data_IF_737432128588
#
_entry.id   IF_737432128588
#
_cell.length_a   1.000
_cell.length_b   1.000
_cell.length_c   1.000
_cell.angle_alpha   90.00
_cell.angle_beta   90.00
_cell.angle_gamma   90.00
#
_symmetry.space_group_name_H-M   'P 1'
#
loop_
_entity.id
_entity.type
_entity.pdbx_description
1 polymer ?
#
# COMPACT_ATOMS: atom_id res chain seq x y z
N UNK A 1 -4.48 6.02 57.09
CA UNK A 1 -5.11 7.40 57.31
C UNK A 1 -5.32 7.33 55.38
N UNK A 2 -6.39 6.99 55.22
CA UNK A 2 -6.25 6.69 53.90
C UNK A 2 -6.76 7.18 52.88
N UNK A 3 -7.56 8.62 53.57
CA UNK A 3 -7.86 9.81 53.03
C UNK A 3 -6.59 11.00 52.48
N UNK A 4 -4.90 10.67 53.28
CA UNK A 4 -4.09 11.51 52.96
C UNK A 4 -3.84 11.10 51.93
N UNK A 5 -4.53 9.68 50.93
CA UNK A 5 -3.39 9.13 49.44
C UNK A 5 -4.64 10.39 48.47
N UNK A 6 -6.14 9.61 48.87
CA UNK A 6 -7.09 10.31 47.39
C UNK A 6 -6.83 11.67 47.46
N UNK A 7 -6.85 12.78 48.51
CA UNK A 7 -6.66 14.26 48.77
C UNK A 7 -5.33 14.18 47.62
N UNK A 8 -4.16 14.10 47.29
CA UNK A 8 -3.07 13.90 46.28
C UNK A 8 -3.12 13.05 45.20
N UNK A 9 -4.25 12.48 44.69
CA UNK A 9 -4.61 12.34 43.40
C UNK A 9 -5.64 12.98 42.55
N UNK A 10 -6.58 13.32 43.33
CA UNK A 10 -7.62 14.54 43.11
C UNK A 10 -8.62 14.29 42.31
N UNK A 11 -8.97 12.74 42.18
CA UNK A 11 -9.97 12.17 41.71
C UNK A 11 -11.46 12.49 42.81
N UNK A 12 -12.36 12.73 42.21
CA UNK A 12 -13.80 12.54 43.21
C UNK A 12 -14.19 11.59 42.82
N UNK A 13 -15.43 10.61 44.11
CA UNK A 13 -15.64 8.93 43.86
C UNK A 13 -17.09 9.97 43.70
N UNK A 14 -17.90 9.20 42.51
CA UNK A 14 -19.45 8.81 42.80
C UNK A 14 -19.66 7.54 42.94
N UNK A 15 -20.54 7.63 44.26
CA UNK A 15 -20.70 5.86 44.52
C UNK A 15 -21.54 5.14 43.74
N UNK A 16 -21.85 3.74 43.76
CA UNK A 16 -22.81 2.94 43.62
C UNK A 16 -22.26 1.95 42.46
N UNK A 17 -22.66 0.22 43.00
CA UNK A 17 -22.18 -0.30 44.01
C UNK A 17 -22.44 -1.99 43.94
N UNK A 18 -21.17 -2.92 43.42
CA UNK A 18 -21.48 -4.40 43.85
C UNK A 18 -21.64 -4.80 42.65
N UNK A 19 -21.20 -5.95 42.30
CA UNK A 19 -20.37 -7.03 42.13
C UNK A 19 -20.39 -8.22 41.19
N UNK A 20 -19.55 -9.33 40.98
CA UNK A 20 -18.21 -9.97 41.20
C UNK A 20 -18.32 -11.16 39.99
N UNK A 21 -16.67 -11.32 39.78
CA UNK A 21 -15.38 -11.04 39.76
C UNK A 21 -14.83 -11.22 38.30
N UNK A 22 -13.60 -10.95 38.03
CA UNK A 22 -11.85 -10.74 38.19
C UNK A 22 -11.28 -12.61 37.96
N UNK A 23 -10.45 -11.86 37.03
CA UNK A 23 -9.11 -11.24 36.70
C UNK A 23 -8.87 -10.90 35.74
N UNK A 24 -8.02 -9.92 35.72
CA UNK A 24 -6.83 -10.40 34.82
C UNK A 24 -6.89 -10.54 32.77
N UNK A 25 -6.52 -8.97 32.26
CA UNK A 25 -5.73 -9.43 31.28
C UNK A 25 -5.90 -7.59 31.04
N UNK A 26 -5.02 -6.71 31.51
CA UNK A 26 -4.85 -4.83 30.97
C UNK A 26 -4.06 -5.26 29.68
N UNK A 27 -4.44 -3.95 28.82
CA UNK A 27 -4.09 -4.16 27.34
C UNK A 27 -5.09 -2.53 27.16
N UNK A 28 -4.58 -1.78 27.15
CA UNK A 28 -4.91 -0.12 26.96
C UNK A 28 -5.11 0.32 25.25
N UNK A 29 -6.06 -0.87 24.85
CA UNK A 29 -6.40 -0.53 23.50
C UNK A 29 -7.29 0.71 23.37
N UNK A 30 -6.56 1.50 22.39
CA UNK A 30 -6.92 2.91 22.30
C UNK A 30 -8.14 2.69 21.42
N UNK A 31 -9.31 3.11 22.05
CA UNK A 31 -10.56 3.63 21.73
C UNK A 31 -10.48 4.15 20.62
N UNK A 32 -10.04 3.98 19.78
CA UNK A 32 -10.56 5.14 18.23
C UNK A 32 -12.32 4.52 17.74
N UNK A 33 -13.00 5.22 18.31
CA UNK A 33 -14.57 5.42 17.99
C UNK A 33 -14.75 5.67 16.35
N UNK A 34 -13.46 5.02 15.22
CA UNK A 34 -13.86 5.27 13.93
C UNK A 34 -15.78 5.00 13.85
N UNK A 35 -16.94 5.69 13.45
CA UNK A 35 -17.98 5.42 13.52
C UNK A 35 -18.27 3.49 12.68
N UNK A 36 -19.48 3.07 12.98
CA UNK A 36 -19.96 2.07 12.26
C UNK A 36 -20.71 2.63 11.02
N UNK A 37 -19.98 3.01 10.05
CA UNK A 37 -20.22 2.78 8.57
C UNK A 37 -20.21 1.49 8.69
N UNK A 38 -21.68 0.90 8.28
CA UNK A 38 -21.78 0.08 7.72
C UNK A 38 -21.33 -0.34 6.20
N UNK A 39 -20.06 -0.94 6.14
CA UNK A 39 -19.32 -0.95 4.88
C UNK A 39 -20.14 -2.29 4.32
N UNK A 40 -20.36 -1.98 3.04
CA UNK A 40 -20.76 -2.90 2.17
C UNK A 40 -20.18 -4.29 1.88
N UNK A 41 -20.72 -5.24 1.94
CA UNK A 41 -20.09 -6.81 2.31
C UNK A 41 -19.93 -7.27 1.06
N UNK A 42 -18.41 -7.04 1.02
CA UNK A 42 -17.94 -7.15 -0.32
C UNK A 42 -17.15 -8.82 -0.34
N UNK A 43 -17.02 -9.25 0.85
CA UNK A 43 -16.78 -10.61 0.43
C UNK A 43 -17.45 -11.71 0.90
N UNK A 44 -17.14 -12.78 0.33
CA UNK A 44 -18.44 -13.87 0.91
C UNK A 44 -17.83 -14.34 2.41
N UNK A 45 -18.72 -15.22 2.71
CA UNK A 45 -18.76 -15.73 4.30
C UNK A 45 -16.89 -16.43 4.09
N UNK A 46 -16.91 -17.63 3.26
CA UNK A 46 -16.14 -18.35 2.72
C UNK A 46 -14.62 -17.43 2.61
N UNK A 47 -15.07 -16.84 1.69
CA UNK A 47 -13.41 -15.80 2.11
C UNK A 47 -13.13 -15.29 3.32
N UNK A 48 -14.25 -14.50 4.10
CA UNK A 48 -13.97 -14.37 5.39
C UNK A 48 -13.40 -15.17 6.47
N UNK A 49 -14.04 -16.53 6.58
CA UNK A 49 -13.75 -17.58 7.02
C UNK A 49 -11.89 -17.95 6.85
N UNK A 50 -11.57 -17.86 5.29
CA UNK A 50 -10.18 -18.56 5.03
C UNK A 50 -8.90 -16.70 5.22
N UNK A 51 -9.38 -15.60 5.16
CA UNK A 51 -8.48 -15.08 5.65
C UNK A 51 -8.66 -14.84 7.29
N UNK A 52 -9.87 -15.39 8.24
CA UNK A 52 -9.41 -15.50 9.50
C UNK A 52 -8.94 -16.46 10.01
N UNK A 53 -8.37 -17.28 9.23
CA UNK A 53 -7.53 -18.62 9.59
C UNK A 53 -6.09 -18.52 9.06
N UNK A 54 -6.28 -18.07 8.27
CA UNK A 54 -4.97 -17.88 7.63
C UNK A 54 -3.86 -16.79 8.67
N UNK A 55 -4.99 -15.85 9.29
CA UNK A 55 -4.41 -14.57 10.34
C UNK A 55 -4.24 -15.57 11.83
N UNK A 56 -4.65 -16.82 11.49
CA UNK A 56 -5.04 -17.51 13.26
C UNK A 56 -5.87 -16.62 14.39
N UNK A 57 -6.84 -16.22 13.43
CA UNK A 57 -8.11 -15.60 14.45
C UNK A 57 -9.22 -16.54 14.05
N UNK A 58 -10.05 -15.99 15.38
CA UNK A 58 -11.33 -17.01 15.19
C UNK A 58 -12.42 -16.17 14.01
N UNK A 59 -12.76 -17.88 13.49
CA UNK A 59 -13.56 -17.52 12.35
C UNK A 59 -15.02 -17.14 13.24
N UNK A 60 -15.83 -17.10 14.18
CA UNK A 60 -16.60 -16.31 14.65
C UNK A 60 -16.79 -16.57 15.81
N UNK A 61 -16.79 -15.38 16.59
CA UNK A 61 -17.00 -14.91 18.41
C UNK A 61 -18.34 -15.49 18.48
N UNK A 62 -18.64 -15.20 19.99
CA UNK A 62 -20.26 -15.55 20.28
C UNK A 62 -20.54 -14.17 20.29
N UNK A 63 -21.96 -14.46 20.12
CA UNK A 63 -23.26 -13.28 19.31
C UNK A 63 -22.84 -12.53 18.03
N UNK A 64 -21.26 -12.68 17.43
CA UNK A 64 -21.05 -12.02 16.60
C UNK A 64 -22.27 -12.84 15.04
N UNK A 65 -22.49 -11.60 14.51
CA UNK A 65 -23.24 -12.07 12.92
C UNK A 65 -22.27 -12.53 12.16
N UNK A 66 -22.14 -12.78 11.07
CA UNK A 66 -21.36 -13.45 9.30
C UNK A 66 -21.18 -11.70 9.09
N UNK A 67 -21.97 -10.70 9.13
CA UNK A 67 -21.44 -9.08 8.83
C UNK A 67 -20.50 -9.26 10.05
N UNK A 68 -20.44 -8.79 10.98
CA UNK A 68 -19.43 -8.42 11.79
C UNK A 68 -18.23 -9.00 12.02
N UNK A 69 -18.44 -10.38 12.26
CA UNK A 69 -17.01 -10.84 11.46
C UNK A 69 -16.05 -10.03 9.97
N UNK A 70 -16.87 -9.96 9.03
CA UNK A 70 -16.14 -9.38 8.18
C UNK A 70 -15.78 -7.98 8.78
N UNK A 71 -16.56 -7.33 8.87
CA UNK A 71 -16.11 -6.08 10.04
C UNK A 71 -14.58 -5.75 10.57
N UNK A 72 -14.77 -7.35 11.69
CA UNK A 72 -13.45 -7.19 12.44
C UNK A 72 -12.53 -8.18 11.54
N UNK A 73 -12.13 -8.92 10.47
CA UNK A 73 -11.73 -9.23 9.48
C UNK A 73 -10.98 -7.82 8.97
N UNK A 74 -12.12 -6.88 8.25
CA UNK A 74 -11.35 -5.84 7.70
C UNK A 74 -10.84 -5.00 8.73
N UNK A 75 -11.23 -5.01 9.87
CA UNK A 75 -9.98 -3.64 10.56
C UNK A 75 -9.16 -4.51 11.31
N UNK A 76 -8.40 -5.88 11.44
CA UNK A 76 -7.34 -6.75 11.07
C UNK A 76 -6.48 -6.69 10.16
N UNK A 77 -7.14 -6.78 8.76
CA UNK A 77 -6.73 -6.26 7.38
C UNK A 77 -5.91 -4.86 7.54
N UNK A 78 -6.37 -4.10 8.08
CA UNK A 78 -6.11 -2.81 8.17
C UNK A 78 -4.88 -2.80 8.94
N UNK A 79 -5.19 -3.04 10.59
CA UNK A 79 -4.03 -2.97 11.05
C UNK A 79 -2.81 -3.84 11.29
N UNK A 80 -2.87 -4.72 10.10
CA UNK A 80 -2.11 -5.98 10.33
C UNK A 80 -1.82 -6.14 8.52
N UNK A 81 -0.78 -5.23 7.80
CA UNK A 81 -0.90 -5.90 6.73
C UNK A 81 0.00 -6.89 6.28
N UNK A 82 -0.43 -8.08 5.08
CA UNK A 82 -0.30 -9.67 4.95
C UNK A 82 1.61 -8.84 3.81
N UNK A 83 2.06 -8.15 4.41
CA UNK A 83 3.50 -8.39 4.30
C UNK A 83 4.31 -9.49 3.86
N UNK A 84 3.96 -10.74 4.49
CA UNK A 84 4.89 -11.34 4.83
C UNK A 84 4.71 -12.90 3.92
N UNK A 85 3.29 -13.03 3.43
CA UNK A 85 2.99 -14.32 2.76
C UNK A 85 3.61 -14.45 1.57
N UNK A 86 3.91 -14.18 1.04
CA UNK A 86 5.36 -15.18 -0.46
C UNK A 86 6.52 -14.72 0.43
N UNK A 87 7.11 -13.31 0.51
CA UNK A 87 8.72 -13.10 0.22
C UNK A 87 9.28 -14.26 1.53
N UNK A 88 8.70 -15.00 2.46
CA UNK A 88 9.20 -15.77 3.20
C UNK A 88 9.33 -17.40 2.69
N UNK A 89 8.12 -17.31 2.17
CA UNK A 89 8.55 -18.92 0.92
C UNK A 89 9.49 -18.66 -0.29
N UNK A 90 8.89 -17.35 -1.20
CA UNK A 90 10.30 -17.57 -2.28
C UNK A 90 11.90 -17.10 -1.87
N UNK A 91 11.56 -16.44 -1.08
CA UNK A 91 13.03 -16.63 -0.35
C UNK A 91 14.26 -17.84 0.16
N UNK A 92 13.09 -18.59 0.93
CA UNK A 92 13.64 -20.11 1.11
C UNK A 92 13.54 -20.43 -0.27
N UNK A 93 13.21 -20.71 -1.18
CA UNK A 93 13.16 -21.32 -2.53
C UNK A 93 14.36 -20.66 -3.17
N UNK A 94 14.67 -19.50 -3.48
CA UNK A 94 15.93 -18.52 -3.75
C UNK A 94 16.74 -19.37 -3.09
N UNK A 95 17.24 -19.49 -1.90
CA UNK A 95 18.07 -19.91 -1.23
C UNK A 95 18.15 -21.25 -1.44
N UNK A 96 17.17 -22.43 -1.19
CA UNK A 96 17.33 -23.46 -1.14
C UNK A 96 17.74 -23.60 -2.64
N UNK A 97 17.47 -23.36 -4.09
CA UNK A 97 17.87 -23.01 -5.41
C UNK A 97 19.58 -22.63 -5.31
N UNK A 98 19.79 -21.74 -4.67
CA UNK A 98 21.67 -21.34 -4.65
C UNK A 98 22.57 -22.17 -4.05
N UNK A 99 21.58 -22.91 -2.87
CA UNK A 99 22.17 -24.11 -2.01
C UNK A 99 22.28 -25.48 -2.82
N UNK A 100 21.69 -25.73 -3.84
CA UNK A 100 21.67 -26.62 -4.74
C UNK A 100 22.55 -26.60 -6.26
N UNK A 101 22.25 -25.16 -6.75
CA UNK A 101 23.67 -24.60 -7.39
C UNK A 101 24.88 -24.78 -6.81
N UNK A 102 25.15 -24.44 -6.37
CA UNK A 102 26.70 -25.04 -5.47
C UNK A 102 26.75 -26.17 -5.24
N UNK A 103 25.78 -27.06 -4.68
CA UNK A 103 26.25 -28.61 -4.53
C UNK A 103 26.51 -29.46 -5.99
N UNK A 104 25.92 -28.34 -6.98
CA UNK A 104 25.67 -29.27 -8.05
C UNK A 104 27.10 -28.83 -9.20
N UNK A 105 27.71 -27.46 -8.37
CA UNK A 105 29.24 -27.34 -9.10
C UNK A 105 29.86 -28.26 -8.72
N UNK A 106 29.88 -28.55 -7.45
CA UNK A 106 30.85 -28.99 -6.70
C UNK A 106 30.75 -30.70 -7.00
N UNK A 107 29.43 -30.95 -6.94
CA UNK A 107 29.58 -32.51 -7.25
C UNK A 107 29.25 -32.48 -8.89
N UNK A 108 29.19 -31.97 -10.09
CA UNK A 108 28.93 -32.17 -11.33
C UNK A 108 30.41 -31.23 -12.00
N UNK A 109 31.78 -31.65 -11.33
CA UNK A 109 32.17 -30.47 -12.01
C UNK A 109 32.57 -30.24 -13.48
N UNK A 110 32.66 -29.19 -14.08
CA UNK A 110 33.10 -29.10 -15.40
C UNK A 110 32.03 -29.78 -16.24
N UNK A 111 31.22 -29.30 -17.11
CA UNK A 111 30.75 -29.47 -18.30
C UNK A 111 28.94 -29.12 -18.69
N UNK A 112 29.36 -28.26 -19.04
CA UNK A 112 28.20 -27.25 -20.03
C UNK A 112 26.97 -27.02 -19.53
N UNK A 113 25.95 -25.99 -19.68
CA UNK A 113 26.15 -25.03 -20.83
C UNK A 113 24.71 -24.43 -21.34
N UNK A 114 24.50 -23.07 -21.57
CA UNK A 114 23.42 -22.49 -21.98
C UNK A 114 22.11 -22.45 -20.91
N UNK A 115 21.34 -21.42 -21.50
CA UNK A 115 20.51 -20.97 -20.58
C UNK A 115 19.48 -20.61 -19.17
N UNK A 116 20.06 -19.01 -18.68
CA UNK A 116 19.39 -18.46 -18.25
C UNK A 116 19.77 -17.27 -18.39
N UNK A 117 19.45 -16.86 -19.57
CA UNK A 117 19.14 -14.97 -20.01
C UNK A 117 18.25 -14.58 -19.76
N UNK A 118 17.43 -15.15 -18.95
CA UNK A 118 15.89 -14.33 -18.71
C UNK A 118 15.41 -13.62 -17.97
N UNK A 119 16.28 -13.21 -16.49
CA UNK A 119 16.04 -13.23 -15.11
C UNK A 119 17.12 -11.62 -15.40
N UNK A 120 17.77 -11.37 -16.80
CA UNK A 120 17.97 -9.64 -17.10
C UNK A 120 16.41 -8.77 -16.82
N UNK A 121 16.45 -8.71 -15.23
CA UNK A 121 15.65 -7.72 -14.84
C UNK A 121 16.83 -6.35 -15.05
N UNK A 122 16.58 -5.40 -16.19
CA UNK A 122 16.60 -4.32 -16.80
C UNK A 122 16.17 -3.24 -16.02
N UNK A 123 16.64 -2.92 -15.04
CA UNK A 123 16.44 -2.41 -13.77
C UNK A 123 17.38 -0.71 -14.82
N UNK A 124 16.49 -0.22 -15.39
CA UNK A 124 17.24 0.86 -15.66
C UNK A 124 16.75 2.12 -14.61
N UNK A 125 18.23 1.78 -13.61
CA UNK A 125 18.51 3.04 -12.84
C UNK A 125 19.01 4.23 -13.64
N UNK A 126 18.34 5.15 -14.75
CA UNK A 126 18.63 6.12 -14.46
C UNK A 126 18.67 6.82 -13.22
N UNK A 127 19.77 6.81 -12.64
CA UNK A 127 20.11 7.56 -11.23
C UNK A 127 19.49 9.14 -11.02
N UNK A 128 18.46 9.39 -11.44
CA UNK A 128 18.02 10.70 -11.50
C UNK A 128 17.13 10.95 -9.88
N UNK A 129 17.64 11.66 -9.38
CA UNK A 129 17.16 11.93 -7.94
C UNK A 129 15.93 12.79 -8.16
N UNK A 130 14.66 12.52 -7.08
CA UNK A 130 13.87 13.07 -6.79
C UNK A 130 14.04 15.01 -7.05
N UNK A 131 14.99 15.16 -5.76
CA UNK A 131 15.95 16.43 -6.01
C UNK A 131 16.46 16.86 -7.47
N UNK A 132 16.91 16.10 -8.32
CA UNK A 132 17.14 16.51 -9.72
C UNK A 132 15.95 16.73 -10.78
N UNK A 133 15.11 16.27 -10.18
CA UNK A 133 13.51 16.35 -10.69
C UNK A 133 13.00 17.99 -10.61
N UNK A 134 12.35 17.95 -9.43
CA UNK A 134 12.62 19.08 -8.56
C UNK A 134 13.18 20.42 -9.49
N UNK A 135 14.84 20.63 -9.69
CA UNK A 135 15.30 21.31 -9.94
C UNK A 135 15.72 21.67 -11.38
N UNK A 136 15.04 20.81 -12.68
CA UNK A 136 15.14 20.50 -13.90
C UNK A 136 13.30 21.25 -13.84
N UNK A 137 12.67 21.01 -13.54
CA UNK A 137 10.76 21.27 -12.62
C UNK A 137 11.12 22.87 -12.77
N UNK A 138 12.19 23.38 -12.17
CA UNK A 138 12.25 25.01 -12.19
C UNK A 138 12.03 25.44 -13.47
N UNK A 139 12.72 25.16 -14.77
CA UNK A 139 13.84 25.93 -15.68
C UNK A 139 12.55 25.16 -16.53
N UNK A 140 11.03 24.40 -16.81
CA UNK A 140 10.33 24.18 -17.48
C UNK A 140 9.10 24.99 -17.87
N UNK A 141 9.52 25.07 -19.28
CA UNK A 141 8.38 26.44 -19.44
C UNK A 141 8.61 27.80 -19.43
N UNK A 142 9.65 27.60 -19.46
CA UNK A 142 10.98 28.99 -19.70
C UNK A 142 10.98 29.83 -21.20
N UNK A 143 10.53 28.61 -21.96
CA UNK A 143 10.56 29.40 -23.36
C UNK A 143 11.62 28.40 -24.26
N UNK A 144 12.30 27.65 -23.91
CA UNK A 144 13.27 26.85 -24.41
C UNK A 144 12.60 25.20 -24.76
N UNK A 145 11.60 25.18 -25.88
CA UNK A 145 11.05 24.02 -26.16
C UNK A 145 11.75 22.60 -26.19
N UNK A 146 12.68 22.84 -26.35
CA UNK A 146 13.78 21.44 -26.67
C UNK A 146 14.71 20.85 -25.02
N UNK A 147 14.51 21.84 -24.56
CA UNK A 147 15.33 21.96 -23.11
C UNK A 147 13.89 21.15 -22.53
N UNK A 148 13.11 21.44 -22.32
CA UNK A 148 11.35 21.22 -21.97
C UNK A 148 11.06 20.09 -22.45
N UNK A 149 11.05 19.55 -23.70
CA UNK A 149 10.77 18.04 -24.09
C UNK A 149 12.19 17.17 -23.76
N UNK A 150 13.38 17.53 -23.62
CA UNK A 150 14.48 16.64 -22.91
C UNK A 150 14.14 16.36 -21.59
N UNK A 151 13.52 17.79 -21.02
CA UNK A 151 13.43 17.52 -19.11
C UNK A 151 11.70 16.72 -19.47
N UNK A 152 10.69 16.67 -19.96
CA UNK A 152 9.43 16.24 -19.90
C UNK A 152 9.78 14.20 -20.39
N UNK A 153 10.68 14.14 -21.18
CA UNK A 153 11.17 12.86 -21.67
C UNK A 153 11.92 12.33 -20.52
N UNK A 154 12.96 12.96 -20.09
CA UNK A 154 13.40 12.67 -18.45
C UNK A 154 12.64 11.46 -17.39
N UNK A 155 11.63 13.19 -17.12
CA UNK A 155 10.28 12.65 -16.26
C UNK A 155 9.73 11.18 -16.80
N UNK A 156 9.18 11.46 -18.04
CA UNK A 156 8.21 10.35 -18.35
C UNK A 156 8.93 9.06 -18.57
N UNK A 157 10.46 8.81 -17.85
CA UNK A 157 10.89 7.55 -18.34
C UNK A 157 11.33 7.25 -16.19
N UNK A 158 11.09 7.75 -15.87
CA UNK A 158 11.08 7.68 -14.16
C UNK A 158 9.84 7.00 -13.45
N UNK A 159 8.90 7.30 -14.83
CA UNK A 159 7.77 6.85 -13.77
C UNK A 159 7.08 5.62 -14.49
N UNK A 160 6.57 4.77 -13.11
CA UNK A 160 6.03 3.60 -13.54
C UNK A 160 5.20 2.99 -14.83
N UNK A 161 4.98 1.61 -15.32
CA UNK A 161 4.51 1.23 -16.63
C UNK A 161 3.37 1.81 -16.80
N UNK A 162 2.58 0.93 -15.53
CA UNK A 162 1.20 1.34 -15.54
C UNK A 162 0.77 2.90 -15.54
N UNK A 163 1.39 3.65 -15.02
CA UNK A 163 1.08 5.51 -14.96
C UNK A 163 1.76 5.93 -16.61
N UNK A 164 2.89 5.13 -17.03
CA UNK A 164 3.47 6.01 -18.18
C UNK A 164 2.52 5.22 -19.49
N UNK A 165 1.55 4.10 -19.35
CA UNK A 165 0.65 3.77 -19.95
C UNK A 165 -0.52 4.03 -20.48
N UNK A 166 -1.04 4.61 -18.25
CA UNK A 166 -2.02 5.84 -18.77
C UNK A 166 -1.59 6.56 -19.88
N UNK A 167 -0.72 7.38 -19.19
CA UNK A 167 -0.62 8.75 -19.74
C UNK A 167 -0.51 8.61 -21.12
N UNK A 168 0.07 7.79 -21.65
CA UNK A 168 0.37 7.34 -23.17
C UNK A 168 -1.24 7.01 -23.77
N UNK A 169 -2.15 6.37 -23.20
CA UNK A 169 -3.67 6.31 -23.30
C UNK A 169 -4.46 7.46 -23.63
N UNK A 170 -3.92 8.43 -22.66
CA UNK A 170 -4.80 9.60 -22.92
C UNK A 170 -4.16 10.24 -24.03
N UNK A 171 -3.01 10.67 -23.92
CA UNK A 171 -2.52 11.44 -25.31
C UNK A 171 -2.94 10.71 -26.83
N UNK A 172 -3.08 9.35 -26.93
CA UNK A 172 -3.42 8.61 -27.81
C UNK A 172 -4.88 9.47 -28.34
N UNK A 173 -5.85 9.09 -26.75
CA UNK A 173 -7.12 9.80 -27.19
C UNK A 173 -7.40 11.29 -27.43
N UNK A 174 -6.40 12.14 -26.90
CA UNK A 174 -6.72 13.60 -27.20
C UNK A 174 -5.87 13.97 -28.49
N UNK A 175 -4.94 12.95 -29.00
CA UNK A 175 -4.94 13.19 -30.67
C UNK A 175 -5.66 12.50 -31.35
N UNK A 176 -6.32 11.13 -30.83
CA UNK A 176 -7.67 11.03 -32.00
C UNK A 176 -8.99 11.50 -31.86
N UNK A 177 -9.00 12.30 -30.80
CA UNK A 177 -10.38 13.41 -30.67
C UNK A 177 -9.64 15.02 -31.26
N UNK A 178 -8.88 15.30 -32.20
CA UNK A 178 -8.74 16.49 -32.75
C UNK A 178 -8.70 17.67 -31.75
N UNK A 179 -8.21 17.13 -30.66
CA UNK A 179 -8.21 18.55 -29.63
C UNK A 179 -7.13 19.39 -29.99
N UNK A 180 -5.94 18.88 -31.15
CA UNK A 180 -5.44 20.39 -31.70
C UNK A 180 -5.78 21.08 -32.84
N UNK A 181 -7.00 20.97 -32.93
CA UNK A 181 -7.72 22.04 -33.31
C UNK A 181 -8.37 23.12 -32.51
N UNK A 182 -8.22 23.08 -31.47
CA UNK A 182 -8.49 24.16 -30.34
C UNK A 182 -7.78 25.23 -29.92
N UNK A 183 -8.34 26.13 -30.53
CA UNK A 183 -7.32 27.29 -30.34
C UNK A 183 -6.96 27.97 -29.14
N UNK A 184 -6.02 28.05 -28.73
CA UNK A 184 -5.19 28.46 -27.29
C UNK A 184 -6.16 29.16 -26.47
N UNK A 185 -6.69 30.32 -26.82
CA UNK A 185 -7.75 30.90 -26.39
C UNK A 185 -8.88 30.41 -25.74
N UNK A 186 -9.33 29.28 -25.90
CA UNK A 186 -10.04 28.56 -25.45
C UNK A 186 -10.29 28.25 -23.84
N UNK A 187 -9.42 27.91 -23.55
CA UNK A 187 -8.75 27.33 -21.92
C UNK A 187 -8.82 28.71 -21.25
N UNK A 188 -8.62 29.73 -22.11
CA UNK A 188 -8.39 31.39 -21.29
C UNK A 188 -9.82 32.19 -20.94
N UNK A 189 -10.72 31.53 -21.56
CA UNK A 189 -12.23 32.57 -20.89
C UNK A 189 -12.43 31.83 -20.52
N UNK A 190 -12.42 32.47 -19.13
CA UNK A 190 -12.98 32.76 -17.73
C UNK A 190 -14.76 32.59 -17.73
N UNK A 191 -15.51 31.70 -17.68
CA UNK A 191 -17.09 32.00 -17.38
C UNK A 191 -17.29 33.25 -16.70
N UNK A 192 -18.13 33.64 -17.68
CA UNK A 192 -19.30 35.09 -17.46
C UNK A 192 -19.93 34.69 -16.40
N UNK A 193 -19.65 34.97 -15.17
CA UNK A 193 -20.80 35.13 -14.06
C UNK A 193 -22.07 36.18 -14.30
N UNK A 194 -23.34 35.55 -14.14
CA UNK A 194 -24.10 36.33 -14.21
C UNK A 194 -25.10 36.85 -13.07
#
# INVERSE_FOLDING_TARGET
>A
DEEAYFKKCGYKVSDEAEKDENPASSNPVLELELAEEKLPMTLSRQEVIRRLRERGEPIRLFGETDYDAFQRLRKIEILAPEVNKGLRNDLKAALDKIDQQYLNEIVGGQEQGEDDAQNDLKVHEENTTIEELEALGESLGRGDDHKDMDIITKFLKTLPADIKESITDIIKFMLQREYVKVPPDFFLKKPHVI
#
